data_IF_884546959284
#
_entry.id   IF_884546959284
#
_cell.length_a   1.000
_cell.length_b   1.000
_cell.length_c   1.000
_cell.angle_alpha   90.00
_cell.angle_beta   90.00
_cell.angle_gamma   90.00
#
_symmetry.space_group_name_H-M   'P 1'
#
loop_
_entity.id
_entity.type
_entity.pdbx_description
1 polymer ?
#
# COMPACT_ATOMS: atom_id res chain seq x y z
N UNK A 1 -110.35 82.79 13.83
CA UNK A 1 -110.07 83.39 12.27
C UNK A 1 -108.16 84.30 12.03
N UNK A 2 -107.59 83.82 10.40
CA UNK A 2 -108.42 83.40 9.31
C UNK A 2 -107.02 82.76 9.03
N UNK A 3 -106.95 81.81 8.18
CA UNK A 3 -107.12 81.18 7.25
C UNK A 3 -106.41 80.25 6.58
N UNK A 4 -106.75 78.76 5.99
CA UNK A 4 -106.23 77.97 4.97
C UNK A 4 -104.47 77.91 3.94
N UNK A 5 -104.26 76.70 3.61
CA UNK A 5 -103.59 77.01 2.44
C UNK A 5 -102.82 75.28 2.09
N UNK A 6 -102.71 75.26 1.28
CA UNK A 6 -102.25 73.57 0.01
C UNK A 6 -101.71 74.47 -1.22
N UNK A 7 -100.08 74.02 -0.91
CA UNK A 7 -99.39 72.91 -2.53
C UNK A 7 -98.29 72.30 -2.09
N UNK A 8 -98.20 71.68 -3.30
CA UNK A 8 -97.11 70.62 -3.42
C UNK A 8 -96.05 70.82 -2.99
N UNK A 9 -95.02 69.91 -2.63
CA UNK A 9 -93.05 69.81 -3.24
C UNK A 9 -93.08 68.00 -2.48
N UNK A 10 -92.47 67.23 -3.46
CA UNK A 10 -92.40 65.71 -3.31
C UNK A 10 -91.11 65.48 -3.24
N UNK A 11 -90.30 65.06 -1.98
CA UNK A 11 -89.29 64.47 -1.70
C UNK A 11 -88.45 64.50 -0.48
N UNK A 12 -87.88 62.95 -0.22
CA UNK A 12 -86.50 62.35 0.58
C UNK A 12 -87.03 62.16 1.86
N UNK A 13 -88.38 61.17 1.89
CA UNK A 13 -88.65 60.22 3.36
C UNK A 13 -87.73 59.29 4.03
N UNK A 14 -86.43 59.57 3.13
CA UNK A 14 -85.21 58.37 3.86
C UNK A 14 -84.09 58.65 4.34
N UNK A 15 -82.66 58.42 4.64
CA UNK A 15 -81.46 58.96 4.82
C UNK A 15 -80.58 58.95 3.89
N UNK A 16 -80.77 58.29 2.93
CA UNK A 16 -80.15 57.82 1.76
C UNK A 16 -80.25 58.71 0.42
N UNK A 17 -81.81 59.53 0.55
CA UNK A 17 -82.58 60.29 -0.51
C UNK A 17 -82.21 61.96 0.02
N UNK A 18 -81.25 62.20 0.89
CA UNK A 18 -80.50 63.59 0.62
C UNK A 18 -79.15 63.49 -0.13
N UNK A 19 -79.00 64.45 -0.56
CA UNK A 19 -77.67 64.56 -1.51
C UNK A 19 -76.62 64.57 -0.68
N UNK A 20 -76.05 63.64 -0.68
CA UNK A 20 -74.01 63.52 -0.09
C UNK A 20 -73.96 64.65 -0.64
N UNK A 21 -73.14 65.08 0.10
CA UNK A 21 -71.80 65.98 -0.57
C UNK A 21 -70.56 65.07 -0.84
N UNK A 22 -70.02 66.02 -1.92
CA UNK A 22 -69.33 65.35 -2.75
C UNK A 22 -67.81 65.43 -1.95
N UNK A 23 -67.68 64.10 -0.85
CA UNK A 23 -66.05 64.16 -0.19
C UNK A 23 -65.10 64.24 -1.35
N UNK A 24 -63.99 65.71 -1.56
CA UNK A 24 -62.96 65.59 -2.49
C UNK A 24 -61.78 64.94 -1.65
N UNK A 25 -61.35 64.28 -1.78
CA UNK A 25 -60.49 63.67 -1.24
C UNK A 25 -59.25 64.12 -1.44
N UNK A 26 -58.62 65.27 -1.83
CA UNK A 26 -57.81 66.62 -2.27
C UNK A 26 -57.73 67.54 -1.25
N UNK A 27 -59.17 67.56 -0.72
CA UNK A 27 -59.77 68.92 0.14
C UNK A 27 -60.04 68.85 1.46
N UNK A 28 -60.65 67.70 1.85
CA UNK A 28 -61.43 67.50 2.89
C UNK A 28 -60.28 66.29 3.72
N UNK A 29 -59.35 66.52 4.46
CA UNK A 29 -59.25 65.41 5.16
C UNK A 29 -59.83 64.49 6.04
N UNK A 30 -59.65 63.22 6.35
CA UNK A 30 -60.70 62.32 6.93
C UNK A 30 -60.15 62.17 7.73
N UNK A 31 -61.06 62.22 8.74
CA UNK A 31 -61.09 62.11 9.94
C UNK A 31 -60.43 61.03 10.63
N UNK A 32 -59.59 60.56 10.95
CA UNK A 32 -58.81 59.17 11.81
C UNK A 32 -59.76 58.73 12.90
N UNK A 33 -60.26 57.51 12.55
CA UNK A 33 -61.36 56.82 13.64
C UNK A 33 -60.33 56.30 14.56
N UNK A 34 -60.65 56.14 15.88
CA UNK A 34 -59.52 55.50 16.67
C UNK A 34 -59.59 54.46 16.92
N UNK A 35 -58.03 53.78 17.18
CA UNK A 35 -58.00 52.12 16.97
C UNK A 35 -58.98 51.16 17.55
N UNK A 36 -59.76 50.36 16.97
CA UNK A 36 -60.59 49.40 17.36
C UNK A 36 -59.64 48.29 18.28
N UNK A 37 -60.01 47.74 19.45
CA UNK A 37 -59.03 46.71 19.75
C UNK A 37 -58.90 45.89 18.84
N UNK A 38 -59.72 45.30 17.95
CA UNK A 38 -59.48 44.31 17.09
C UNK A 38 -58.56 44.46 16.20
N UNK A 39 -58.37 45.85 15.78
CA UNK A 39 -56.84 46.25 15.18
C UNK A 39 -55.43 45.64 15.83
N UNK A 40 -55.52 46.39 17.40
CA UNK A 40 -54.47 46.02 18.17
C UNK A 40 -54.03 44.45 18.23
N UNK A 41 -55.08 43.86 18.27
CA UNK A 41 -55.41 41.78 18.59
C UNK A 41 -54.55 41.44 17.02
N UNK A 42 -54.65 41.93 15.86
CA UNK A 42 -54.19 42.20 14.27
C UNK A 42 -52.90 42.25 14.53
N UNK A 43 -52.77 43.78 15.08
CA UNK A 43 -51.16 43.98 15.01
C UNK A 43 -50.32 43.09 15.98
N UNK A 44 -50.65 42.52 17.18
CA UNK A 44 -50.05 41.97 18.25
C UNK A 44 -49.84 40.21 17.70
N UNK A 45 -50.93 39.73 16.91
CA UNK A 45 -50.88 38.28 16.12
C UNK A 45 -49.86 38.48 14.81
N UNK A 46 -49.56 39.55 13.76
CA UNK A 46 -48.52 39.79 13.26
C UNK A 46 -47.02 39.63 13.76
N UNK A 47 -47.00 40.58 14.69
CA UNK A 47 -45.41 40.95 15.67
C UNK A 47 -45.26 39.11 16.32
N UNK A 48 -46.48 38.37 15.89
CA UNK A 48 -45.91 37.18 17.40
C UNK A 48 -46.12 35.96 15.69
N UNK A 49 -46.34 36.30 14.80
CA UNK A 49 -45.99 35.39 13.32
C UNK A 49 -44.67 35.98 13.06
N UNK A 50 -44.24 36.72 13.21
CA UNK A 50 -43.03 37.50 12.49
C UNK A 50 -41.63 36.75 13.21
N UNK A 51 -42.02 36.98 14.64
CA UNK A 51 -41.01 36.50 15.87
C UNK A 51 -40.87 34.87 15.56
N UNK A 52 -42.16 34.03 15.68
CA UNK A 52 -42.13 32.50 15.21
C UNK A 52 -41.55 32.49 14.09
N UNK A 53 -41.60 33.00 12.53
CA UNK A 53 -41.09 33.09 11.59
C UNK A 53 -39.24 33.18 11.71
N UNK A 54 -38.72 33.63 12.44
CA UNK A 54 -37.57 34.38 13.03
C UNK A 54 -36.60 33.22 13.35
N UNK A 55 -37.63 32.60 14.44
CA UNK A 55 -37.03 31.73 15.05
C UNK A 55 -37.19 30.07 14.69
N UNK A 56 -37.98 29.63 13.71
CA UNK A 56 -38.33 28.57 12.53
C UNK A 56 -36.58 28.78 12.04
N UNK A 57 -36.46 29.87 11.42
CA UNK A 57 -35.28 30.41 10.45
C UNK A 57 -34.15 30.36 11.22
N UNK A 58 -33.87 30.81 12.11
CA UNK A 58 -32.45 30.67 13.60
C UNK A 58 -32.58 29.57 13.57
N UNK A 59 -33.65 28.41 13.73
CA UNK A 59 -33.69 26.72 14.02
C UNK A 59 -33.32 25.87 12.76
N UNK A 60 -33.73 26.45 11.42
CA UNK A 60 -33.13 25.82 10.26
C UNK A 60 -31.76 26.45 9.84
N UNK A 61 -31.10 27.49 10.21
CA UNK A 61 -29.74 27.65 10.33
C UNK A 61 -29.14 27.01 11.17
N UNK A 62 -29.16 26.47 12.57
CA UNK A 62 -28.60 25.98 13.34
C UNK A 62 -28.70 24.67 12.76
N UNK A 63 -29.61 24.07 11.93
CA UNK A 63 -29.86 22.35 11.34
C UNK A 63 -29.12 22.41 10.46
N UNK A 64 -28.75 23.56 9.56
CA UNK A 64 -27.97 23.67 8.80
C UNK A 64 -26.33 23.56 9.00
N UNK A 65 -25.83 24.59 9.27
CA UNK A 65 -24.53 24.32 9.88
C UNK A 65 -24.43 23.01 10.99
N UNK A 66 -25.02 22.25 11.71
CA UNK A 66 -24.73 21.13 12.23
C UNK A 66 -25.21 19.72 11.48
N UNK A 67 -25.20 19.73 10.60
CA UNK A 67 -25.45 18.77 9.39
C UNK A 67 -25.51 19.29 8.09
N UNK A 68 -25.06 19.80 7.58
CA UNK A 68 -24.53 19.95 6.32
C UNK A 68 -23.30 20.70 5.83
N UNK A 69 -23.18 21.95 6.96
CA UNK A 69 -22.21 22.98 7.04
C UNK A 69 -20.85 22.11 7.63
N UNK A 70 -19.39 21.74 6.49
CA UNK A 70 -18.72 21.04 7.56
C UNK A 70 -17.54 21.48 6.40
N UNK A 71 -16.10 21.88 6.99
CA UNK A 71 -14.83 22.54 6.19
C UNK A 71 -14.72 21.60 5.19
N UNK A 72 -14.62 19.91 5.68
CA UNK A 72 -14.57 18.94 4.99
C UNK A 72 -15.72 18.92 3.34
N UNK A 73 -16.58 19.43 3.74
CA UNK A 73 -17.85 19.35 2.38
C UNK A 73 -18.38 20.55 2.07
N UNK A 74 -17.78 21.75 2.14
CA UNK A 74 -17.94 22.86 1.30
C UNK A 74 -17.45 23.07 -0.14
N UNK A 75 -18.32 23.25 -1.25
CA UNK A 75 -17.94 22.37 -2.31
C UNK A 75 -16.89 24.21 -2.69
N UNK A 76 -17.18 24.90 -2.56
CA UNK A 76 -16.34 26.19 -2.57
C UNK A 76 -14.74 26.36 -2.12
N UNK A 77 -14.58 26.03 -0.92
CA UNK A 77 -13.40 25.28 0.22
C UNK A 77 -13.02 24.59 -0.88
N UNK A 78 -13.35 23.14 -1.03
CA UNK A 78 -12.79 22.01 -1.91
C UNK A 78 -12.76 22.31 -3.92
N UNK A 79 -12.97 23.58 -4.14
CA UNK A 79 -12.72 24.00 -5.35
C UNK A 79 -11.43 24.97 -5.35
N UNK A 80 -11.34 25.91 -4.13
CA UNK A 80 -9.89 26.58 -4.04
C UNK A 80 -8.93 25.83 -3.73
N UNK A 81 -9.45 24.95 -2.54
CA UNK A 81 -7.90 24.01 -2.36
C UNK A 81 -7.46 23.00 -3.76
N UNK A 82 -8.62 22.82 -4.56
CA UNK A 82 -8.23 21.86 -5.91
C UNK A 82 -7.41 22.86 -6.64
N UNK A 83 -7.95 24.36 -7.04
CA UNK A 83 -7.32 24.94 -7.44
C UNK A 83 -5.67 25.56 -7.30
N UNK A 84 -5.78 25.63 -5.76
CA UNK A 84 -3.95 25.41 -5.33
C UNK A 84 -3.35 24.20 -5.49
N UNK A 85 -4.03 23.12 -5.65
CA UNK A 85 -3.08 22.39 -5.99
C UNK A 85 -2.80 22.20 -7.48
N UNK A 86 -4.17 22.50 -8.34
CA UNK A 86 -3.58 22.88 -10.05
C UNK A 86 -2.56 23.99 -9.92
N UNK A 87 -2.82 24.82 -9.34
CA UNK A 87 -1.66 26.33 -9.59
C UNK A 87 -0.45 25.63 -9.47
N UNK A 88 -0.20 25.08 -7.77
CA UNK A 88 1.16 24.85 -7.62
C UNK A 88 1.58 23.76 -8.79
N UNK A 89 0.72 22.47 -9.16
CA UNK A 89 0.72 21.66 -9.68
C UNK A 89 1.61 22.08 -11.48
N UNK A 90 0.84 23.41 -11.52
CA UNK A 90 0.99 23.93 -12.96
C UNK A 90 2.85 24.49 -12.70
N UNK A 91 2.90 25.78 -11.51
CA UNK A 91 4.03 25.92 -11.61
C UNK A 91 5.26 25.14 -11.57
N UNK A 92 5.31 24.03 -10.65
CA UNK A 92 6.21 23.44 -10.55
C UNK A 92 6.33 22.46 -12.31
N UNK A 93 5.56 21.97 -13.03
CA UNK A 93 5.93 22.25 -14.54
C UNK A 93 6.49 22.78 -15.00
N UNK A 94 6.13 24.33 -15.05
CA UNK A 94 6.72 25.70 -15.53
C UNK A 94 8.39 25.35 -15.12
N UNK A 95 8.73 25.29 -13.45
CA UNK A 95 10.24 25.32 -13.17
C UNK A 95 10.34 23.59 -13.82
N UNK A 96 9.84 22.80 -14.29
CA UNK A 96 10.97 21.70 -14.67
C UNK A 96 10.81 21.91 -16.02
N UNK A 97 9.99 22.60 -17.16
CA UNK A 97 10.40 23.31 -18.23
C UNK A 97 12.07 23.93 -18.33
N UNK A 98 11.72 24.37 -17.81
CA UNK A 98 13.07 25.75 -17.44
C UNK A 98 14.46 24.97 -17.05
N UNK A 99 14.22 23.76 -15.55
CA UNK A 99 15.39 23.20 -15.48
C UNK A 99 14.96 21.45 -15.35
N UNK A 100 15.04 21.13 -16.61
CA UNK A 100 14.96 19.35 -16.40
C UNK A 100 15.61 18.63 -15.28
N UNK A 101 16.68 19.27 -14.71
CA UNK A 101 17.23 18.25 -13.17
C UNK A 101 16.24 18.35 -12.02
N UNK A 102 14.85 19.24 -12.06
CA UNK A 102 14.00 19.21 -10.91
C UNK A 102 13.22 17.77 -11.42
N UNK A 103 13.03 17.21 -12.16
CA UNK A 103 12.07 16.25 -13.00
C UNK A 103 12.52 15.03 -11.93
N UNK A 104 13.95 15.04 -12.83
CA UNK A 104 14.85 13.37 -11.82
C UNK A 104 14.68 13.82 -10.38
N UNK A 105 14.24 15.10 -9.51
CA UNK A 105 14.57 14.97 -7.84
C UNK A 105 13.19 14.96 -7.10
N UNK A 106 11.76 15.19 -8.30
CA UNK A 106 10.50 14.51 -8.24
C UNK A 106 10.13 13.42 -8.69
N UNK A 107 11.43 12.59 -9.60
CA UNK A 107 10.75 11.23 -9.88
C UNK A 107 11.61 10.20 -8.63
N UNK A 108 13.09 10.73 -7.59
CA UNK A 108 13.14 10.26 -6.87
C UNK A 108 12.20 10.33 -5.33
N UNK A 109 11.45 11.61 -5.11
CA UNK A 109 10.81 11.72 -4.51
C UNK A 109 9.41 10.94 -4.44
N UNK A 110 9.18 10.95 -5.70
CA UNK A 110 7.93 9.85 -6.08
C UNK A 110 7.93 8.57 -5.70
N UNK A 111 10.12 7.90 -5.62
CA UNK A 111 9.83 7.05 -4.99
C UNK A 111 9.71 6.56 -3.21
N UNK A 112 9.25 5.36 -2.85
CA UNK A 112 9.05 4.61 -1.86
C UNK A 112 10.08 5.05 -0.68
N UNK A 113 10.12 5.37 0.61
CA UNK A 113 10.72 5.74 1.59
C UNK A 113 12.01 5.49 1.44
N UNK A 114 12.41 3.68 1.12
CA UNK A 114 13.56 3.54 1.53
C UNK A 114 15.07 3.21 0.59
N UNK A 115 14.16 4.20 -0.81
CA UNK A 115 14.80 4.68 -2.01
C UNK A 115 14.94 6.17 -1.95
N UNK A 116 13.79 6.77 -2.15
CA UNK A 116 13.86 8.37 -1.90
C UNK A 116 14.66 8.72 -0.77
N UNK A 117 14.45 8.59 0.13
CA UNK A 117 15.09 9.37 1.65
C UNK A 117 16.51 8.85 1.41
N UNK A 118 17.42 8.40 1.02
CA UNK A 118 19.24 7.40 1.10
C UNK A 118 19.12 7.99 -0.20
N UNK A 119 18.47 8.30 -1.13
CA UNK A 119 18.66 8.89 -2.63
C UNK A 119 19.15 10.73 -2.42
N UNK A 120 17.31 11.40 -1.47
CA UNK A 120 17.85 12.61 -1.66
C UNK A 120 18.80 13.01 -0.32
N UNK A 121 18.87 13.00 0.64
CA UNK A 121 20.07 12.83 1.43
C UNK A 121 21.32 12.86 0.72
N UNK A 122 22.04 11.94 -0.26
CA UNK A 122 23.22 11.80 -0.99
C UNK A 122 22.65 12.98 -2.03
N UNK A 123 21.45 13.52 -2.48
CA UNK A 123 21.02 14.71 -3.66
C UNK A 123 21.57 16.18 -2.97
N UNK A 124 21.13 16.66 -1.48
CA UNK A 124 21.46 17.18 -0.41
C UNK A 124 22.68 17.57 -0.77
N UNK A 125 23.40 16.72 -0.53
CA UNK A 125 24.75 16.53 -0.35
C UNK A 125 25.52 16.76 -1.52
N UNK A 126 25.28 16.17 -2.41
CA UNK A 126 26.11 16.47 -3.76
C UNK A 126 25.68 17.99 -4.15
N UNK A 127 24.69 18.85 -3.33
CA UNK A 127 23.83 20.39 -3.83
C UNK A 127 24.89 21.11 -3.20
N UNK A 128 24.92 20.67 -1.39
CA UNK A 128 26.10 21.81 -0.93
C UNK A 128 27.57 22.00 -0.96
N UNK A 129 28.02 20.81 -1.86
CA UNK A 129 29.20 21.19 -2.64
C UNK A 129 29.36 22.36 -3.08
N UNK A 130 28.51 23.28 -3.71
CA UNK A 130 28.09 23.90 -4.59
C UNK A 130 28.83 23.78 -5.92
N UNK A 131 28.84 22.78 -6.57
CA UNK A 131 29.39 22.72 -7.96
C UNK A 131 28.57 22.09 -8.96
N UNK A 132 27.57 23.28 -9.26
CA UNK A 132 26.34 23.33 -10.59
C UNK A 132 26.32 22.04 -11.28
N UNK A 133 27.52 22.01 -12.43
CA UNK A 133 27.65 21.65 -13.28
C UNK A 133 27.91 19.90 -13.00
N UNK A 134 28.71 19.50 -11.67
CA UNK A 134 29.27 18.33 -11.18
C UNK A 134 27.90 17.71 -9.84
N UNK A 135 26.95 18.64 -9.54
CA UNK A 135 25.83 18.35 -8.95
C UNK A 135 24.59 17.82 -10.27
N UNK A 136 24.48 18.60 -11.66
CA UNK A 136 23.32 18.36 -12.14
C UNK A 136 24.00 16.72 -13.44
N UNK A 137 25.42 16.84 -13.47
CA UNK A 137 25.73 15.58 -14.26
C UNK A 137 25.52 14.23 -13.22
N UNK A 138 25.51 14.71 -11.92
CA UNK A 138 25.39 13.46 -10.59
C UNK A 138 23.56 12.96 -10.93
N UNK A 139 22.89 13.95 -11.37
CA UNK A 139 21.83 14.00 -11.08
C UNK A 139 21.68 13.24 -12.49
N UNK A 140 21.85 13.41 -13.81
CA UNK A 140 21.96 13.09 -15.28
C UNK A 140 22.00 11.74 -15.11
N UNK A 141 23.62 11.56 -15.23
CA UNK A 141 24.32 10.58 -14.92
C UNK A 141 24.63 9.67 -14.25
N UNK A 142 24.15 9.76 -13.27
CA UNK A 142 23.88 8.43 -11.89
C UNK A 142 22.52 8.16 -11.66
N UNK A 143 21.86 9.29 -10.99
CA UNK A 143 20.37 9.23 -10.63
C UNK A 143 19.43 8.83 -11.33
N UNK A 144 19.09 9.18 -12.41
CA UNK A 144 18.59 8.84 -14.05
C UNK A 144 18.64 7.54 -14.20
N UNK A 145 19.81 6.94 -14.87
CA UNK A 145 20.32 5.47 -14.70
C UNK A 145 19.30 4.62 -14.16
N UNK A 146 20.23 5.37 -12.66
CA UNK A 146 19.51 4.56 -11.50
C UNK A 146 17.97 3.88 -10.90
N UNK A 147 17.16 5.10 -11.63
CA UNK A 147 15.98 4.84 -11.67
C UNK A 147 15.15 4.32 -12.63
N UNK A 148 15.98 4.20 -14.17
CA UNK A 148 15.15 3.41 -15.62
C UNK A 148 15.90 2.29 -15.32
N UNK A 149 17.05 1.71 -14.53
CA UNK A 149 17.27 0.20 -14.10
C UNK A 149 16.29 0.07 -13.10
N UNK A 150 16.00 0.68 -11.87
CA UNK A 150 15.00 0.10 -10.89
C UNK A 150 13.60 0.21 -11.72
N UNK A 151 13.13 0.39 -12.55
CA UNK A 151 11.68 0.39 -13.51
C UNK A 151 11.77 -1.29 -14.37
N UNK A 152 13.32 -1.55 -14.68
CA UNK A 152 13.34 -2.74 -15.30
C UNK A 152 13.53 -3.60 -14.65
N UNK A 153 14.17 -3.75 -13.16
CA UNK A 153 13.66 -4.67 -11.75
C UNK A 153 12.77 -5.03 -11.05
N UNK A 154 11.58 -4.01 -11.15
CA UNK A 154 10.26 -3.99 -10.85
C UNK A 154 9.28 -4.50 -11.81
N UNK A 155 9.38 -4.30 -13.51
CA UNK A 155 8.94 -5.27 -14.60
C UNK A 155 9.44 -6.49 -14.51
N UNK A 156 10.56 -7.07 -14.12
CA UNK A 156 11.10 -8.50 -13.95
C UNK A 156 10.52 -8.96 -12.56
N UNK A 157 10.18 -8.20 -11.54
CA UNK A 157 9.56 -8.60 -10.13
C UNK A 157 8.24 -9.16 -10.48
N UNK A 158 7.17 -8.68 -10.90
CA UNK A 158 6.07 -8.69 -11.37
C UNK A 158 5.45 -9.27 -12.23
N UNK A 159 5.52 -10.45 -12.47
CA UNK A 159 5.52 -11.29 -13.71
C UNK A 159 3.70 -10.78 -14.15
N UNK A 160 3.34 -11.69 -15.53
CA UNK A 160 1.85 -11.52 -15.89
C UNK A 160 0.98 -11.85 -14.81
N UNK A 161 1.40 -12.84 -14.66
CA UNK A 161 0.45 -14.20 -13.79
C UNK A 161 0.16 -13.78 -12.00
N UNK A 162 1.07 -12.94 -12.01
CA UNK A 162 1.59 -12.38 -10.41
C UNK A 162 0.52 -11.10 -10.51
N UNK A 163 0.55 -10.09 -11.49
CA UNK A 163 -0.43 -9.14 -11.70
C UNK A 163 -1.90 -9.60 -11.62
N UNK A 164 -2.16 -10.98 -12.21
CA UNK A 164 -3.37 -11.22 -12.07
C UNK A 164 -3.83 -11.85 -10.98
N UNK A 165 -3.33 -11.85 -9.79
CA UNK A 165 -2.86 -12.54 -8.56
C UNK A 165 -3.37 -11.60 -8.10
N UNK A 166 -2.66 -10.38 -7.99
CA UNK A 166 -2.84 -9.14 -7.44
C UNK A 166 -4.06 -8.46 -7.57
N UNK A 167 -4.45 -8.48 -8.48
CA UNK A 167 -6.38 -8.26 -9.28
C UNK A 167 -7.32 -9.02 -8.18
N UNK A 168 -7.04 -9.80 -7.68
CA UNK A 168 -7.91 -11.00 -6.95
C UNK A 168 -8.60 -9.72 -5.28
N UNK A 169 -9.67 -9.65 -5.05
CA UNK A 169 -10.18 -8.89 -3.73
C UNK A 169 -9.14 -8.65 -2.53
N UNK A 170 -8.63 -7.81 -2.33
CA UNK A 170 -7.39 -7.96 -0.93
C UNK A 170 -6.01 -8.59 -0.82
N UNK A 171 -5.59 -8.93 -1.96
CA UNK A 171 -4.53 -9.43 -2.86
C UNK A 171 -3.21 -7.90 -3.66
N UNK A 172 -4.08 -6.41 -3.36
CA UNK A 172 -3.79 -5.81 -4.24
C UNK A 172 -2.07 -5.85 -3.72
N UNK A 173 -1.83 -5.67 -2.22
CA UNK A 173 -0.59 -5.57 -1.17
C UNK A 173 0.86 -6.31 -1.71
N UNK A 174 0.45 -7.30 -3.00
CA UNK A 174 0.78 -8.05 -3.55
C UNK A 174 2.25 -7.28 -4.91
N UNK A 175 0.90 -6.13 -5.65
CA UNK A 175 2.32 -5.24 -6.26
C UNK A 175 2.90 -4.50 -5.61
N UNK A 176 2.56 -3.92 -4.01
CA UNK A 176 3.79 -3.02 -3.16
C UNK A 176 4.55 -3.67 -2.19
N UNK A 177 4.80 -5.38 -2.52
CA UNK A 177 5.33 -6.06 -1.42
C UNK A 177 6.59 -5.69 -1.04
N UNK A 178 7.45 -5.27 -1.67
CA UNK A 178 9.00 -4.71 -1.83
C UNK A 178 9.10 -3.43 -0.44
N UNK A 179 7.88 -2.64 0.02
CA UNK A 179 7.82 -1.31 0.54
C UNK A 179 7.28 -2.26 1.87
N UNK A 180 6.52 -3.59 1.91
CA UNK A 180 5.66 -3.50 3.18
C UNK A 180 6.25 -3.92 4.43
N UNK A 181 5.90 -3.40 5.63
CA UNK A 181 6.57 -3.69 6.88
C UNK A 181 6.25 -5.50 7.13
N UNK A 182 6.64 -6.01 7.90
CA UNK A 182 6.77 -7.41 8.66
C UNK A 182 5.43 -8.00 9.03
N UNK A 183 4.53 -6.90 9.54
CA UNK A 183 3.05 -7.12 9.74
C UNK A 183 1.90 -7.14 8.64
N UNK A 184 2.35 -5.88 7.83
CA UNK A 184 1.41 -5.94 6.37
C UNK A 184 1.82 -6.80 5.68
N UNK A 185 3.14 -7.83 5.36
CA UNK A 185 3.18 -8.99 4.73
C UNK A 185 2.62 -10.11 5.85
N UNK A 186 2.36 -10.07 7.17
CA UNK A 186 1.72 -11.23 8.15
C UNK A 186 0.27 -11.32 7.17
N UNK A 187 -0.49 -10.14 7.34
CA UNK A 187 -1.66 -9.90 6.73
C UNK A 187 -2.01 -10.07 5.66
N UNK A 188 -1.20 -9.91 4.23
CA UNK A 188 -1.30 -9.93 3.23
C UNK A 188 -1.23 -11.84 3.21
N UNK A 189 -0.22 -12.49 3.85
CA UNK A 189 -0.20 -13.92 3.93
C UNK A 189 -1.49 -14.60 4.59
N UNK A 190 -1.73 -14.30 5.74
CA UNK A 190 -3.39 -14.35 5.52
C UNK A 190 -4.33 -14.75 4.48
N UNK A 191 -4.46 -13.26 3.68
CA UNK A 191 -5.01 -13.23 2.69
C UNK A 191 -5.46 -14.14 1.27
N UNK A 192 -3.63 -14.41 1.22
CA UNK A 192 -3.03 -15.00 0.28
C UNK A 192 -3.93 -17.13 0.74
N UNK A 193 -3.96 -17.18 2.21
CA UNK A 193 -3.86 -18.37 2.40
C UNK A 193 -5.40 -18.64 2.44
N UNK A 194 -6.74 -17.49 2.55
CA UNK A 194 -7.80 -17.78 2.50
C UNK A 194 -8.44 -17.70 0.82
N UNK A 195 -7.29 -16.97 0.15
CA UNK A 195 -7.69 -17.40 -1.13
C UNK A 195 -7.08 -18.82 -1.63
N UNK A 196 -6.24 -19.07 -1.45
CA UNK A 196 -5.97 -20.52 -2.09
C UNK A 196 -7.04 -21.58 -1.41
N UNK A 197 -7.42 -21.19 0.19
CA UNK A 197 -8.90 -22.10 0.80
C UNK A 197 -10.04 -22.35 -0.52
N UNK A 198 -10.44 -20.63 -0.80
CA UNK A 198 -11.56 -20.85 -1.45
C UNK A 198 -10.86 -21.21 -2.60
N UNK A 199 -10.43 -21.26 -3.48
CA UNK A 199 -9.70 -21.35 -4.74
C UNK A 199 -9.87 -23.24 -4.32
N UNK A 200 -9.74 -24.09 -3.37
CA UNK A 200 -9.93 -25.86 -2.62
C UNK A 200 -11.12 -25.73 -2.42
N UNK A 201 -12.04 -25.22 -2.16
CA UNK A 201 -13.32 -24.84 -1.78
C UNK A 201 -14.34 -25.08 -3.43
N UNK A 202 -14.15 -24.59 -4.17
CA UNK A 202 -14.42 -24.32 -5.24
C UNK A 202 -14.03 -25.17 -6.03
N UNK A 203 -13.08 -25.90 -6.03
CA UNK A 203 -12.16 -27.10 -6.86
C UNK A 203 -12.88 -28.26 -6.55
N UNK A 204 -13.30 -28.30 -5.07
CA UNK A 204 -13.73 -29.86 -3.88
C UNK A 204 -15.48 -29.75 -4.29
N UNK A 205 -15.98 -28.70 -4.38
CA UNK A 205 -17.69 -28.90 -4.75
C UNK A 205 -18.36 -29.51 -5.09
N UNK A 206 -17.55 -30.15 -6.87
CA UNK A 206 -18.20 -31.16 -7.31
C UNK A 206 -18.15 -32.60 -6.67
N UNK A 207 -16.63 -32.39 -6.04
CA UNK A 207 -16.25 -34.25 -5.09
C UNK A 207 -17.22 -34.25 -4.30
N UNK A 208 -17.90 -33.71 -3.04
CA UNK A 208 -18.70 -33.53 -2.69
C UNK A 208 -20.30 -34.66 -2.70
N UNK A 209 -20.05 -34.44 -4.36
CA UNK A 209 -21.88 -35.00 -4.01
C UNK A 209 -22.09 -36.27 -4.75
N UNK A 210 -21.05 -37.36 -4.63
CA UNK A 210 -21.03 -38.80 -4.29
C UNK A 210 -19.36 -39.48 -3.71
N UNK A 211 -19.82 -40.03 -3.05
CA UNK A 211 -19.02 -40.92 -2.14
C UNK A 211 -18.14 -41.70 -2.56
N UNK A 212 -17.97 -42.27 -3.93
CA UNK A 212 -17.01 -42.91 -4.90
C UNK A 212 -15.49 -41.90 -5.36
N UNK A 213 -14.70 -40.74 -4.27
CA UNK A 213 -13.93 -39.83 -4.91
C UNK A 213 -12.63 -40.54 -5.15
N UNK A 214 -12.54 -40.28 -6.67
CA UNK A 214 -10.94 -41.05 -6.70
C UNK A 214 -9.89 -40.38 -6.88
N UNK A 215 -8.56 -40.75 -6.30
CA UNK A 215 -7.85 -40.38 -6.29
C UNK A 215 -6.52 -38.97 -7.04
N UNK A 216 -7.63 -39.64 -8.68
CA UNK A 216 -6.71 -38.69 -9.63
C UNK A 216 -7.93 -37.25 -9.45
N UNK A 217 -9.19 -37.26 -8.80
CA UNK A 217 -10.06 -36.03 -8.82
C UNK A 217 -8.90 -35.30 -7.90
N UNK A 218 -9.05 -35.94 -6.43
CA UNK A 218 -8.03 -35.10 -5.50
C UNK A 218 -6.85 -34.56 -5.80
N UNK A 219 -6.48 -35.30 -6.84
CA UNK A 219 -5.08 -34.50 -7.07
C UNK A 219 -5.69 -33.37 -8.08
N UNK A 220 -6.72 -33.25 -8.95
CA UNK A 220 -7.42 -32.10 -10.06
C UNK A 220 -7.28 -31.25 -8.87
N UNK A 221 -7.91 -31.13 -8.12
CA UNK A 221 -7.89 -30.41 -6.85
C UNK A 221 -6.58 -29.58 -6.18
N UNK A 222 -6.26 -30.24 -5.82
CA UNK A 222 -4.41 -29.96 -5.69
C UNK A 222 -3.89 -29.14 -7.00
N UNK A 223 -4.16 -29.61 -8.31
CA UNK A 223 -3.50 -29.18 -9.23
C UNK A 223 -3.79 -27.31 -9.52
N UNK A 224 -5.40 -27.18 -9.60
CA UNK A 224 -5.80 -26.12 -9.27
C UNK A 224 -5.16 -25.07 -8.37
N UNK A 225 -5.07 -25.71 -6.97
CA UNK A 225 -4.47 -24.77 -6.18
C UNK A 225 -3.28 -24.36 -5.74
N UNK A 226 -1.59 -25.85 -6.06
CA UNK A 226 -1.36 -25.82 -6.96
C UNK A 226 -1.06 -24.45 -8.09
N UNK A 227 -1.50 -24.38 -8.88
CA UNK A 227 -1.79 -23.63 -10.20
C UNK A 227 -1.48 -22.13 -9.54
N UNK A 228 -2.65 -21.81 -8.20
CA UNK A 228 -2.79 -20.29 -7.96
C UNK A 228 -1.35 -19.83 -7.06
N UNK A 229 -0.69 -20.88 -6.63
CA UNK A 229 0.90 -20.93 -5.93
C UNK A 229 2.13 -20.62 -6.98
N UNK A 230 1.53 -21.57 -7.96
CA UNK A 230 2.56 -20.80 -9.08
C UNK A 230 2.92 -19.49 -10.24
N UNK A 231 1.45 -19.09 -9.88
CA UNK A 231 1.12 -17.70 -10.49
C UNK A 231 1.94 -16.91 -9.48
N UNK A 232 2.21 -16.92 -8.49
CA UNK A 232 3.09 -15.82 -6.92
C UNK A 232 4.43 -16.93 -7.33
N UNK A 233 4.58 -17.43 -7.90
CA UNK A 233 6.15 -17.92 -8.34
C UNK A 233 6.53 -18.65 -7.10
N UNK A 234 5.76 -19.03 -6.76
CA UNK A 234 6.29 -20.25 -5.23
C UNK A 234 5.62 -21.67 -5.85
N UNK A 235 6.95 -22.41 -5.98
CA UNK A 235 6.78 -23.82 -6.24
C UNK A 235 6.17 -24.23 -4.89
N UNK A 236 5.17 -24.99 -5.50
CA UNK A 236 3.90 -25.67 -4.58
C UNK A 236 4.88 -27.07 -3.57
N UNK A 237 4.89 -27.53 -2.18
CA UNK A 237 5.33 -29.06 -2.34
C UNK A 237 5.16 -29.62 -2.48
N UNK A 238 5.72 -30.77 -2.71
CA UNK A 238 6.35 -31.86 -3.35
C UNK A 238 5.37 -31.42 -4.72
N UNK A 239 5.48 -30.77 -5.68
CA UNK A 239 5.30 -30.15 -7.33
C UNK A 239 5.89 -31.44 -7.99
N UNK A 240 7.12 -31.54 -8.29
CA UNK A 240 7.30 -32.42 -9.09
C UNK A 240 7.52 -33.89 -9.11
N UNK A 241 7.20 -34.17 -7.57
CA UNK A 241 6.35 -36.16 -7.60
C UNK A 241 4.80 -35.54 -7.30
N UNK A 242 3.89 -34.69 -7.70
CA UNK A 242 2.64 -34.66 -7.86
C UNK A 242 2.01 -34.14 -9.26
N UNK A 243 2.89 -32.91 -9.64
CA UNK A 243 2.29 -32.62 -11.49
C UNK A 243 2.28 -34.03 -12.13
N UNK A 244 1.36 -33.46 -13.25
CA UNK A 244 1.15 -34.18 -14.24
C UNK A 244 2.76 -34.46 -15.16
N UNK A 245 2.91 -35.37 -16.06
CA UNK A 245 4.38 -36.17 -16.58
C UNK A 245 3.60 -36.98 -17.44
N UNK A 246 4.31 -36.67 -18.62
CA UNK A 246 3.54 -37.36 -20.28
C UNK A 246 4.82 -38.96 -19.66
N UNK A 247 5.85 -38.96 -19.09
CA UNK A 247 6.08 -40.34 -19.15
C UNK A 247 6.47 -40.11 -17.80
N UNK A 248 5.49 -40.81 -16.93
CA UNK A 248 5.80 -41.12 -15.58
C UNK A 248 6.43 -42.47 -15.09
N UNK A 249 7.60 -43.03 -14.72
CA UNK A 249 7.82 -43.73 -14.45
C UNK A 249 7.58 -45.08 -12.96
N UNK A 250 7.18 -44.07 -11.99
CA UNK A 250 6.62 -44.77 -10.36
C UNK A 250 5.12 -44.15 -10.60
N UNK A 251 4.09 -44.62 -9.68
CA UNK A 251 3.06 -44.02 -9.46
C UNK A 251 2.80 -42.79 -8.77
N UNK A 252 1.74 -42.78 -9.01
CA UNK A 252 1.06 -41.14 -8.06
C UNK A 252 1.57 -40.83 -6.25
N UNK A 253 2.39 -40.85 -6.19
CA UNK A 253 2.16 -40.67 -4.11
C UNK A 253 1.02 -39.89 -3.81
N UNK A 254 -0.32 -40.08 -3.91
CA UNK A 254 -1.31 -39.33 -3.52
C UNK A 254 -1.14 -39.04 -1.87
N UNK A 255 -0.04 -39.73 -1.13
CA UNK A 255 0.17 -39.60 0.26
C UNK A 255 0.80 -38.13 0.70
N UNK A 256 1.06 -37.48 -0.39
CA UNK A 256 2.09 -36.44 -0.30
C UNK A 256 0.81 -34.62 -0.81
N UNK A 257 -0.50 -35.02 -1.10
CA UNK A 257 -1.54 -34.07 -1.41
C UNK A 257 -2.02 -33.67 -0.27
N UNK A 258 -2.51 -34.33 0.94
CA UNK A 258 -3.04 -33.31 1.88
C UNK A 258 -2.05 -32.72 3.17
N UNK A 259 -0.39 -32.95 3.13
CA UNK A 259 0.68 -32.66 3.60
C UNK A 259 1.04 -31.37 2.84
N UNK A 260 0.81 -30.70 1.01
CA UNK A 260 0.75 -29.89 0.06
C UNK A 260 -0.17 -29.30 0.23
N UNK A 261 -1.26 -29.62 0.66
CA UNK A 261 -2.92 -28.42 0.82
C UNK A 261 -2.22 -28.09 1.66
N UNK A 262 -1.74 -28.74 2.84
CA UNK A 262 -2.11 -28.35 4.53
C UNK A 262 -0.77 -27.19 4.33
N UNK A 263 -0.13 -27.04 3.29
CA UNK A 263 0.89 -26.22 3.76
C UNK A 263 0.63 -24.65 2.69
N UNK A 264 -0.23 -25.17 1.71
CA UNK A 264 -0.40 -24.36 0.65
C UNK A 264 -1.28 -23.04 1.72
N UNK A 265 -2.37 -23.66 2.32
CA UNK A 265 -3.45 -23.33 3.06
C UNK A 265 -3.15 -22.12 4.08
N UNK A 266 -2.09 -22.89 4.72
CA UNK A 266 -1.11 -21.79 6.17
C UNK A 266 -0.47 -20.77 5.89
N UNK A 267 -0.97 -19.36 6.34
CA UNK A 267 -0.73 -18.62 6.55
C UNK A 267 0.67 -18.01 6.81
N UNK A 268 1.20 -18.98 8.09
CA UNK A 268 2.57 -18.97 7.90
C UNK A 268 3.78 -19.43 7.91
N UNK A 269 3.20 -20.80 6.17
CA UNK A 269 3.75 -20.95 4.89
C UNK A 269 3.87 -19.33 4.00
N UNK A 270 2.97 -19.25 3.87
CA UNK A 270 2.47 -18.29 2.80
C UNK A 270 3.65 -16.70 3.49
N UNK A 271 3.60 -16.36 4.60
CA UNK A 271 4.66 -15.65 5.62
C UNK A 271 5.82 -15.72 5.03
N UNK A 272 6.21 -16.61 5.03
CA UNK A 272 7.85 -17.12 5.05
C UNK A 272 8.38 -16.74 3.84
N UNK A 273 7.38 -17.17 2.50
CA UNK A 273 7.80 -16.80 0.90
C UNK A 273 7.97 -15.94 0.50
N UNK A 274 6.27 -14.55 1.00
CA UNK A 274 6.14 -13.65 0.92
C UNK A 274 7.20 -12.93 1.49
N UNK A 275 7.46 -13.23 2.82
CA UNK A 275 8.45 -12.16 3.62
C UNK A 275 9.86 -12.84 2.97
N UNK A 276 10.12 -13.62 2.71
CA UNK A 276 11.39 -14.00 1.75
C UNK A 276 11.60 -13.21 0.22
N UNK A 277 10.23 -13.41 -0.67
CA UNK A 277 10.41 -12.75 -1.77
C UNK A 277 10.69 -11.32 -1.60
N UNK A 278 9.65 -10.68 -0.35
CA UNK A 278 10.16 -9.03 -0.48
C UNK A 278 11.33 -8.95 0.25
N UNK A 279 12.07 -9.59 0.70
CA UNK A 279 13.72 -9.21 0.91
C UNK A 279 14.34 -9.01 -0.16
N UNK A 280 14.36 -10.51 -0.98
CA UNK A 280 14.92 -10.07 -2.23
C UNK A 280 14.95 -9.08 -3.45
N UNK A 281 13.89 -8.93 -3.26
CA UNK A 281 13.11 -7.97 -4.57
C UNK A 281 13.60 -6.29 -3.78
N UNK A 282 13.29 -6.10 -2.63
CA UNK A 282 13.56 -4.83 -1.84
C UNK A 282 15.76 -4.77 -2.40
N UNK A 283 15.93 -6.12 -1.93
CA UNK A 283 17.58 -5.95 -2.30
C UNK A 283 18.17 -5.60 -3.80
N UNK A 284 17.25 -6.82 -4.48
CA UNK A 284 17.21 -6.22 -5.83
C UNK A 284 17.30 -4.63 -6.55
N UNK A 285 16.04 -4.33 -5.98
CA UNK A 285 16.25 -2.49 -5.92
C UNK A 285 16.90 -1.96 -5.63
N UNK A 286 17.29 -1.81 -4.42
CA UNK A 286 18.50 -1.17 -3.78
C UNK A 286 19.81 -1.45 -4.19
N UNK A 287 19.71 -2.39 -5.05
CA UNK A 287 21.35 -2.94 -6.10
C UNK A 287 20.37 -2.26 -7.29
N UNK A 288 19.67 -1.73 -7.78
CA UNK A 288 19.89 -0.75 -9.27
C UNK A 288 19.44 0.22 -8.82
N UNK A 289 19.47 0.64 -7.95
CA UNK A 289 19.75 2.15 -7.55
C UNK A 289 20.91 2.42 -7.25
N UNK A 290 21.78 1.18 -6.78
CA UNK A 290 23.49 1.26 -6.27
C UNK A 290 23.32 1.97 -4.98
N UNK A 291 22.67 1.62 -3.86
CA UNK A 291 22.23 1.44 -2.82
C UNK A 291 23.48 0.61 -2.25
N UNK A 292 23.72 -0.70 -2.85
CA UNK A 292 24.86 -1.50 -2.29
C UNK A 292 25.58 -1.42 -3.33
N UNK A 293 27.23 -0.73 -2.88
CA UNK A 293 28.26 -0.49 -3.38
C UNK A 293 29.03 -0.77 -2.51
N UNK A 294 30.32 -0.70 -3.03
CA UNK A 294 31.78 -0.53 -1.92
C UNK A 294 31.68 0.93 -1.04
N UNK A 295 31.43 1.90 -1.87
CA UNK A 295 31.43 2.93 -0.93
C UNK A 295 30.62 3.48 0.06
N UNK A 296 29.15 2.36 0.17
CA UNK A 296 28.40 2.55 1.14
C UNK A 296 27.97 1.72 1.99
N UNK A 297 27.21 0.59 1.17
CA UNK A 297 27.24 -1.41 1.73
C UNK A 297 27.86 -1.87 0.89
N UNK A 298 28.88 -3.05 0.92
CA UNK A 298 29.71 -3.60 -0.47
C UNK A 298 28.50 -4.82 -0.71
N UNK A 299 27.76 -5.80 0.35
CA UNK A 299 27.82 -7.02 -0.24
C UNK A 299 25.48 -6.85 -0.21
N UNK A 300 25.73 -6.07 0.94
CA UNK A 300 23.71 -5.85 0.92
C UNK A 300 23.44 -4.69 1.68
N UNK A 301 22.41 -4.40 1.84
CA UNK A 301 21.60 -2.93 2.39
C UNK A 301 21.60 -3.20 3.87
N UNK A 302 21.85 -1.84 4.07
CA UNK A 302 22.11 -1.50 5.73
C UNK A 302 20.86 -1.74 6.40
N UNK A 303 19.75 -1.73 5.74
CA UNK A 303 18.39 -2.52 6.33
C UNK A 303 18.61 -3.86 6.55
N UNK A 304 19.05 -5.01 5.59
CA UNK A 304 19.13 -6.16 5.48
C UNK A 304 20.15 -6.50 6.60
N UNK A 305 21.12 -5.66 6.98
CA UNK A 305 22.12 -5.82 8.20
C UNK A 305 21.59 -5.65 9.40
N UNK A 306 20.80 -4.66 9.48
CA UNK A 306 19.99 -4.66 10.73
C UNK A 306 19.05 -5.68 10.74
N UNK A 307 18.15 -5.97 10.13
CA UNK A 307 17.63 -7.11 10.25
C UNK A 307 18.40 -8.20 10.40
N UNK A 308 19.15 -8.27 9.65
CA UNK A 308 20.10 -9.63 10.33
C UNK A 308 20.88 -9.79 11.95
N UNK A 309 20.69 -8.48 12.32
CA UNK A 309 21.86 -8.32 13.74
C UNK A 309 20.17 -8.60 14.83
N UNK A 310 19.31 -8.15 14.34
CA UNK A 310 17.99 -7.98 15.49
C UNK A 310 17.23 -9.70 15.82
N UNK A 311 17.66 -10.41 14.25
CA UNK A 311 16.79 -11.77 14.00
C UNK A 311 18.20 -12.55 15.36
N UNK A 312 19.75 -12.54 14.89
CA UNK A 312 20.20 -13.06 15.93
C UNK A 312 20.15 -12.98 17.33
N UNK A 313 19.79 -11.15 17.52
CA UNK A 313 19.62 -10.80 19.00
C UNK A 313 18.43 -11.87 19.51
N UNK A 314 17.48 -11.75 18.52
CA UNK A 314 15.96 -12.45 19.05
C UNK A 314 16.43 -14.16 19.38
N UNK A 315 17.42 -14.57 18.71
CA UNK A 315 17.56 -15.90 18.58
C UNK A 315 18.39 -16.25 19.99
N UNK A 316 19.59 -15.62 19.93
CA UNK A 316 20.41 -15.47 21.29
C UNK A 316 19.46 -15.33 22.60
N UNK A 317 18.32 -14.37 22.86
CA UNK A 317 18.00 -14.49 23.93
C UNK A 317 16.59 -16.07 24.33
N UNK A 318 16.47 -16.43 22.98
CA UNK A 318 15.83 -16.96 22.57
C UNK A 318 16.49 -18.61 23.52
N UNK A 319 17.89 -18.91 22.92
CA UNK A 319 19.02 -19.61 23.59
C UNK A 319 18.69 -19.87 24.88
N UNK A 320 19.38 -18.25 25.56
CA UNK A 320 19.09 -17.84 26.60
C UNK A 320 17.96 -18.24 27.92
N UNK A 321 17.15 -18.20 26.97
CA UNK A 321 15.76 -18.72 28.01
C UNK A 321 14.87 -19.94 28.31
N UNK A 322 15.75 -20.84 27.39
CA UNK A 322 15.09 -21.98 27.08
C UNK A 322 16.59 -23.17 27.54
N UNK A 323 16.19 -24.44 28.10
CA UNK A 323 16.87 -25.28 28.77
C UNK A 323 16.54 -26.32 27.59
N UNK A 324 17.46 -27.22 27.24
CA UNK A 324 17.64 -28.91 27.02
C UNK A 324 17.11 -29.89 28.01
N UNK A 325 15.98 -30.56 27.93
CA UNK A 325 15.56 -31.58 28.92
C UNK A 325 15.75 -33.12 28.46
N UNK A 326 15.81 -34.17 28.70
CA UNK A 326 16.18 -35.48 28.08
C UNK A 326 15.31 -35.88 28.62
N UNK A 327 15.26 -37.60 28.25
CA UNK A 327 14.19 -38.38 28.72
C UNK A 327 14.43 -38.95 30.28
N UNK A 328 15.61 -39.14 30.77
CA UNK A 328 15.96 -38.95 31.93
C UNK A 328 15.99 -37.72 32.81
N UNK A 329 15.53 -37.00 32.67
CA UNK A 329 15.36 -35.79 33.19
C UNK A 329 16.55 -34.73 33.45
N UNK A 330 17.76 -35.00 32.66
CA UNK A 330 18.96 -34.36 33.03
C UNK A 330 19.06 -32.77 31.94
N UNK A 331 19.34 -31.95 32.38
CA UNK A 331 18.69 -30.89 31.64
C UNK A 331 20.69 -29.96 31.26
N UNK A 332 20.17 -29.45 30.30
CA UNK A 332 21.78 -28.63 29.48
C UNK A 332 21.32 -27.23 29.06
N UNK A 333 21.77 -26.40 29.63
CA UNK A 333 21.40 -25.05 28.59
C UNK A 333 21.58 -25.03 26.99
N UNK A 334 20.59 -24.25 26.19
CA UNK A 334 20.99 -24.26 24.93
C UNK A 334 21.56 -23.07 24.35
N UNK A 335 21.99 -22.61 24.89
CA UNK A 335 23.36 -21.20 24.61
C UNK A 335 24.70 -22.00 24.43
N UNK A 336 24.92 -23.00 25.37
CA UNK A 336 26.17 -23.61 25.05
C UNK A 336 25.49 -25.13 24.54
N UNK A 337 24.89 -25.85 24.07
CA UNK A 337 24.41 -26.93 23.18
C UNK A 337 24.72 -26.05 21.78
N UNK A 338 24.14 -24.85 21.28
CA UNK A 338 24.04 -24.54 20.33
C UNK A 338 25.97 -24.26 19.90
N UNK A 339 26.25 -23.26 21.20
CA UNK A 339 27.91 -22.95 20.74
C UNK A 339 28.78 -24.22 20.60
N UNK A 340 28.28 -25.48 21.45
CA UNK A 340 29.04 -26.52 21.10
C UNK A 340 29.02 -27.28 19.79
N UNK A 341 27.70 -26.69 18.93
CA UNK A 341 27.23 -27.51 17.78
C UNK A 341 28.46 -26.92 16.39
N UNK A 342 27.95 -27.27 15.38
CA UNK A 342 28.06 -27.13 13.98
C UNK A 342 27.29 -25.50 13.55
N UNK A 343 26.20 -25.41 14.80
CA UNK A 343 25.69 -23.61 14.31
C UNK A 343 26.73 -22.70 14.75
N UNK A 344 27.56 -22.96 15.24
CA UNK A 344 29.02 -21.78 15.80
C UNK A 344 29.76 -21.99 14.32
N UNK A 345 29.67 -20.09 13.92
CA UNK A 345 30.61 -20.00 12.95
C UNK A 345 32.18 -21.03 13.01
N UNK A 346 32.59 -20.44 14.18
CA UNK A 346 33.92 -21.46 14.36
C UNK A 346 34.22 -22.82 14.31
N UNK A 347 33.12 -23.28 14.81
CA UNK A 347 33.46 -24.80 14.77
C UNK A 347 33.29 -25.10 13.15
N UNK A 348 32.18 -24.38 12.30
CA UNK A 348 32.05 -24.57 11.10
C UNK A 348 33.29 -24.44 9.72
N UNK A 349 33.53 -23.65 10.39
CA UNK A 349 35.20 -22.82 9.91
C UNK A 349 36.17 -23.93 10.22
N UNK A 350 36.34 -24.59 11.43
CA UNK A 350 37.26 -25.42 11.55
C UNK A 350 37.20 -26.45 10.45
N UNK A 351 35.82 -27.20 10.71
CA UNK A 351 35.18 -27.85 10.29
C UNK A 351 35.41 -28.26 7.99
N UNK A 352 35.35 -27.03 7.98
CA UNK A 352 35.69 -26.25 6.29
C UNK A 352 37.20 -26.48 5.98
N UNK A 353 38.19 -26.05 7.12
CA UNK A 353 39.43 -25.87 6.69
C UNK A 353 39.98 -27.78 7.00
N UNK A 354 39.34 -28.40 7.55
CA UNK A 354 39.76 -29.96 8.00
C UNK A 354 39.56 -30.45 6.33
N UNK A 355 38.30 -30.38 6.12
CA UNK A 355 37.68 -30.95 4.93
C UNK A 355 38.77 -30.43 3.37
N UNK A 356 38.69 -29.22 3.65
CA UNK A 356 40.00 -28.60 3.01
C UNK A 356 40.98 -29.36 2.86
N UNK A 357 42.21 -29.27 3.85
CA UNK A 357 43.19 -29.90 3.96
C UNK A 357 43.36 -31.61 3.64
N UNK A 358 42.27 -32.29 3.87
CA UNK A 358 41.91 -33.60 3.35
C UNK A 358 41.58 -34.25 2.68
N UNK A 359 41.19 -33.03 1.51
CA UNK A 359 40.93 -32.89 -0.32
C UNK A 359 42.45 -32.37 -0.80
N UNK A 360 43.42 -31.73 -0.12
CA UNK A 360 44.93 -31.19 -0.17
C UNK A 360 45.35 -32.55 -0.31
N UNK A 361 45.69 -33.20 0.78
CA UNK A 361 46.49 -34.56 1.01
C UNK A 361 46.46 -35.22 0.26
N UNK A 362 44.46 -35.55 -0.31
CA UNK A 362 44.10 -36.71 -0.91
C UNK A 362 44.85 -36.44 -2.73
N UNK A 363 44.95 -35.34 -2.97
CA UNK A 363 45.37 -34.71 -4.48
C UNK A 363 46.94 -34.82 -3.98
N UNK A 364 47.93 -34.44 -3.23
CA UNK A 364 49.04 -34.93 -2.95
C UNK A 364 49.56 -36.60 -3.40
N UNK A 365 49.01 -37.27 -2.57
CA UNK A 365 48.97 -38.42 -2.37
C UNK A 365 48.51 -39.34 -3.84
N UNK A 366 47.93 -38.21 -4.83
CA UNK A 366 47.68 -38.73 -6.47
C UNK A 366 48.92 -37.91 -7.10
N UNK A 367 49.15 -37.61 -6.75
CA UNK A 367 50.52 -36.71 -7.96
C UNK A 367 49.44 -35.08 -8.36
N UNK A 368 48.37 -34.69 -8.08
CA UNK A 368 47.61 -34.37 -8.45
C UNK A 368 47.89 -32.71 -7.42
N UNK A 369 47.68 -31.70 -8.13
CA UNK A 369 48.01 -30.18 -7.49
C UNK A 369 46.33 -29.79 -6.97
N UNK A 370 47.15 -29.40 -5.56
CA UNK A 370 45.70 -28.72 -5.25
C UNK A 370 45.71 -27.42 -5.63
N UNK A 371 44.54 -26.94 -5.63
CA UNK A 371 44.52 -25.35 -6.37
C UNK A 371 43.38 -24.58 -5.53
N UNK A 372 42.76 -23.82 -4.93
CA UNK A 372 41.87 -22.59 -4.43
C UNK A 372 41.87 -21.33 -4.97
N UNK A 373 40.18 -21.99 -5.83
CA UNK A 373 39.70 -20.63 -6.26
C UNK A 373 38.82 -19.95 -5.97
N UNK A 374 38.87 -18.45 -5.65
CA UNK A 374 37.58 -17.71 -5.55
C UNK A 374 37.36 -16.93 -6.87
N UNK A 375 36.16 -17.82 -7.03
CA UNK A 375 35.43 -17.44 -8.42
C UNK A 375 34.37 -16.03 -8.05
N UNK A 376 34.73 -15.07 -8.67
CA UNK A 376 33.47 -14.18 -8.65
C UNK A 376 32.66 -13.84 -10.06
N UNK A 377 31.51 -13.29 -9.47
CA UNK A 377 30.20 -12.86 -10.70
C UNK A 377 30.78 -12.03 -12.03
N UNK A 378 31.07 -12.31 -13.20
CA UNK A 378 31.48 -11.70 -13.93
C UNK A 378 30.35 -9.80 -14.43
N UNK A 379 31.46 -9.56 -14.50
CA UNK A 379 31.13 -7.96 -14.39
C UNK A 379 29.63 -7.65 -14.50
N UNK A 380 28.79 -7.96 -15.54
CA UNK A 380 27.57 -8.09 -15.81
C UNK A 380 26.36 -8.34 -15.15
N UNK A 381 27.01 -8.92 -14.29
CA UNK A 381 26.06 -9.21 -12.51
C UNK A 381 26.25 -8.16 -11.33
N UNK A 382 27.37 -7.49 -11.47
CA UNK A 382 27.53 -6.32 -10.38
C UNK A 382 27.09 -5.18 -10.85
N UNK A 383 25.37 -4.67 -10.00
CA UNK A 383 25.36 -3.37 -10.38
C UNK A 383 26.23 -1.82 -10.03
N UNK A 384 26.87 -1.91 -9.84
CA UNK A 384 27.62 -0.89 -9.60
C UNK A 384 29.20 -1.25 -9.95
N UNK A 385 29.82 0.23 -10.03
CA UNK A 385 30.96 0.03 -10.47
C UNK A 385 32.16 -0.01 -8.85
N UNK A 386 33.71 0.40 -8.85
CA UNK A 386 34.27 0.28 -7.58
C UNK A 386 34.15 1.60 -7.42
N UNK A 387 33.89 2.84 -8.37
CA UNK A 387 33.80 3.89 -7.64
C UNK A 387 32.56 4.24 -7.49
N UNK A 388 31.61 3.19 -6.98
CA UNK A 388 30.09 3.53 -6.79
C UNK A 388 29.21 4.50 -7.83
N UNK A 389 29.61 3.87 -9.30
CA UNK A 389 28.58 5.14 -9.76
C UNK A 389 27.91 3.70 -10.63
N UNK A 390 26.64 3.80 -11.53
CA UNK A 390 26.16 2.37 -12.29
C UNK A 390 27.03 2.36 -13.10
N UNK A 391 27.05 0.21 -13.20
CA UNK A 391 27.98 -0.31 -13.94
C UNK A 391 27.05 -0.57 -14.93
N UNK A 392 27.57 0.14 -16.55
CA UNK A 392 26.90 0.03 -17.90
C UNK A 392 26.52 -1.28 -18.74
N UNK A 393 27.57 -2.51 -17.94
CA UNK A 393 27.49 -3.84 -18.34
C UNK A 393 26.52 -4.57 -18.01
N UNK A 394 25.58 -3.74 -16.41
CA UNK A 394 24.70 -4.82 -15.91
C UNK A 394 23.16 -5.01 -16.39
N UNK A 395 23.23 -6.91 -16.27
CA UNK A 395 22.16 -7.00 -17.05
C UNK A 395 20.42 -7.34 -16.08
N UNK A 396 20.58 -6.42 -15.04
CA UNK A 396 19.36 -6.52 -14.34
C UNK A 396 18.99 -7.85 -13.61
N UNK A 397 19.80 -8.74 -14.00
CA UNK A 397 20.33 -9.81 -13.27
C UNK A 397 19.84 -10.17 -11.77
N UNK A 398 19.13 -11.45 -11.27
CA UNK A 398 18.98 -11.59 -10.03
C UNK A 398 20.36 -12.34 -9.39
N UNK A 399 20.35 -12.23 -7.68
CA UNK A 399 21.15 -12.65 -7.13
C UNK A 399 21.40 -14.17 -7.58
N UNK A 400 19.99 -14.70 -7.95
CA UNK A 400 19.88 -16.34 -8.32
C UNK A 400 20.97 -16.88 -9.39
N UNK A 401 20.24 -15.70 -10.15
CA UNK A 401 20.63 -16.12 -11.36
C UNK A 401 22.34 -16.20 -12.11
N UNK A 402 22.86 -15.28 -10.90
CA UNK A 402 24.51 -15.32 -10.88
C UNK A 402 25.15 -16.49 -10.66
N UNK A 403 24.52 -17.71 -10.43
CA UNK A 403 24.65 -19.30 -9.60
C UNK A 403 25.21 -19.69 -10.97
N UNK A 404 26.02 -20.20 -11.57
CA UNK A 404 26.06 -21.64 -12.39
C UNK A 404 24.92 -22.77 -12.33
#
# INVERSE_FOLDING_TARGET
>A
MVVTGSSNEAAAAFPWNTPKKAVNPYLDPAEVAPESALSNLIALYSVDNEQEHLRREALSDKVWERYFFNESRDPVQREIEQDRLISHAKMAREQQRVNPDLVIIADVSAMPAHISKPLLERIKYFHSLGRAKAYSRYLRETIRPCLERLERVRDSQVSASFRFMASQDGLEGLLVLPEMSQDQVKRLSTLVAAHMSMCLDASCGDLFVSDDVKPEEIRQAWERVAAEAMRLEVIPPAFEKLRRKKYRRKPVPYELIPPSLARMLCADWWYRKLWQMRCEWREEQLRAVCLVNKKASPYVSYEAVIHKREQRRKSLEFFRSHELVNEDGDTLDMEDVVNASNSNPAHRRNEMMACVKGLELIAEMRGDCAVFYTITCPSRFHAALNSGSPNPKWTSATVRQTRP
#
